data_IF_455069809985
#
_entry.id   IF_455069809985
#
_cell.length_a   1.000
_cell.length_b   1.000
_cell.length_c   1.000
_cell.angle_alpha   90.00
_cell.angle_beta   90.00
_cell.angle_gamma   90.00
#
_symmetry.space_group_name_H-M   'P 1'
#
loop_
_entity.id
_entity.type
_entity.pdbx_description
1 polymer ?
#
# COMPACT_ATOMS: atom_id res chain seq x y z
N UNK A 1 26.50 -33.73 -45.37
CA UNK A 1 26.06 -32.85 -44.92
C UNK A 1 26.78 -31.87 -43.55
N UNK A 2 27.57 -31.19 -43.51
CA UNK A 2 27.42 -30.81 -41.98
C UNK A 2 27.12 -29.07 -41.62
N UNK A 3 26.49 -29.06 -40.61
CA UNK A 3 25.92 -28.25 -40.67
C UNK A 3 27.11 -27.01 -39.28
N UNK A 4 27.44 -25.98 -39.85
CA UNK A 4 27.60 -25.32 -39.53
C UNK A 4 26.72 -24.07 -38.47
N UNK A 5 26.79 -23.99 -36.89
CA UNK A 5 26.30 -22.82 -36.48
C UNK A 5 27.39 -22.04 -35.90
N UNK A 6 27.37 -21.22 -36.21
CA UNK A 6 28.09 -19.73 -35.60
C UNK A 6 28.16 -19.58 -34.63
N UNK A 7 29.10 -19.90 -33.23
CA UNK A 7 29.19 -19.76 -32.20
C UNK A 7 29.48 -18.03 -31.61
N UNK A 8 28.27 -17.42 -31.42
CA UNK A 8 28.90 -16.16 -31.12
C UNK A 8 29.26 -16.07 -29.78
N UNK A 9 30.87 -15.90 -29.47
CA UNK A 9 32.00 -15.80 -28.59
C UNK A 9 31.68 -14.37 -27.80
N UNK A 10 30.66 -14.13 -26.96
CA UNK A 10 30.52 -13.03 -26.25
C UNK A 10 31.65 -13.27 -25.15
N UNK A 11 32.28 -11.64 -25.02
CA UNK A 11 33.55 -11.73 -24.23
C UNK A 11 32.84 -12.44 -22.93
N UNK A 12 33.64 -12.96 -21.86
CA UNK A 12 33.46 -13.06 -20.08
C UNK A 12 32.91 -11.26 -19.70
N UNK A 13 32.45 -11.03 -19.18
CA UNK A 13 31.36 -10.07 -18.04
C UNK A 13 32.33 -10.13 -16.98
N UNK A 14 33.56 -9.69 -16.98
CA UNK A 14 33.72 -9.64 -15.70
C UNK A 14 33.12 -8.87 -14.60
N UNK A 15 32.25 -9.75 -13.86
CA UNK A 15 31.26 -9.50 -12.39
C UNK A 15 32.78 -8.93 -11.87
N UNK A 16 32.69 -7.61 -11.96
CA UNK A 16 33.12 -6.98 -10.33
C UNK A 16 32.72 -7.70 -9.13
N UNK A 17 32.81 -8.60 -8.37
CA UNK A 17 31.76 -8.64 -7.05
C UNK A 17 31.58 -7.51 -6.63
N UNK A 18 30.76 -7.36 -6.81
CA UNK A 18 30.02 -6.10 -5.54
C UNK A 18 31.03 -6.36 -4.13
N UNK A 19 30.95 -5.39 -3.55
CA UNK A 19 31.90 -4.89 -2.43
C UNK A 19 31.21 -5.72 -1.41
N UNK A 20 31.47 -6.08 -0.97
CA UNK A 20 30.58 -7.27 0.88
C UNK A 20 29.70 -6.15 1.26
N UNK A 21 28.81 -6.51 1.15
CA UNK A 21 27.21 -5.44 1.89
C UNK A 21 27.63 -6.02 3.27
N UNK A 22 29.00 -5.32 3.50
CA UNK A 22 28.54 -5.06 5.28
C UNK A 22 27.47 -4.79 5.70
N UNK A 23 26.18 -5.48 5.92
CA UNK A 23 25.15 -5.87 6.45
C UNK A 23 25.58 -5.13 8.02
N UNK A 24 26.30 -3.91 8.16
CA UNK A 24 25.93 -3.60 9.75
C UNK A 24 24.82 -4.00 10.20
N UNK A 25 24.74 -5.18 10.54
CA UNK A 25 23.75 -5.87 12.21
C UNK A 25 23.79 -4.82 12.95
N UNK A 26 22.17 -4.63 12.44
CA UNK A 26 21.53 -2.96 13.17
C UNK A 26 21.71 -3.79 14.89
N UNK A 27 22.67 -3.07 15.50
CA UNK A 27 22.75 -3.30 17.16
C UNK A 27 21.40 -3.47 17.74
N UNK A 28 21.09 -4.22 18.53
CA UNK A 28 19.49 -4.60 19.03
C UNK A 28 18.75 -3.35 19.33
N UNK A 29 19.59 -1.99 19.97
CA UNK A 29 19.72 -0.83 20.45
C UNK A 29 19.10 0.11 19.26
N UNK A 30 19.28 0.39 18.10
CA UNK A 30 18.77 1.05 17.28
C UNK A 30 17.57 0.89 16.60
N UNK A 31 16.99 -0.75 17.24
CA UNK A 31 15.45 -1.01 16.71
C UNK A 31 14.45 -0.46 18.10
N UNK A 32 15.19 0.07 19.14
CA UNK A 32 14.32 0.81 20.48
C UNK A 32 14.07 2.16 20.30
N UNK A 33 14.43 2.55 19.81
CA UNK A 33 14.46 4.48 19.12
C UNK A 33 13.00 5.06 18.42
N UNK A 34 11.96 4.20 18.28
CA UNK A 34 10.49 4.73 18.38
C UNK A 34 10.46 5.37 19.23
N UNK A 35 9.89 6.83 19.76
CA UNK A 35 9.73 7.72 20.56
C UNK A 35 8.17 7.16 21.00
N UNK A 36 7.92 6.60 22.28
CA UNK A 36 6.95 5.93 22.60
C UNK A 36 6.01 7.24 22.23
N UNK A 37 5.89 8.05 22.14
CA UNK A 37 5.01 9.07 21.72
C UNK A 37 4.55 8.70 20.20
N UNK A 38 5.43 8.64 19.16
CA UNK A 38 5.32 8.53 17.83
C UNK A 38 4.69 7.26 17.50
N UNK A 39 4.40 5.76 18.56
CA UNK A 39 3.84 5.18 18.55
C UNK A 39 2.30 5.37 18.74
N UNK A 40 1.86 6.39 19.56
CA UNK A 40 0.28 6.28 19.82
C UNK A 40 -0.53 7.13 18.70
N UNK A 41 -1.93 6.78 18.71
CA UNK A 41 -2.71 7.71 18.09
C UNK A 41 -3.07 8.94 18.19
N UNK A 42 -2.22 10.10 17.51
CA UNK A 42 -3.71 11.22 17.82
C UNK A 42 -5.13 11.65 17.44
N UNK A 43 -5.14 12.59 17.85
CA UNK A 43 -6.94 12.87 17.73
C UNK A 43 -7.13 13.19 16.30
N UNK A 44 -6.33 14.11 15.78
CA UNK A 44 -6.67 14.07 14.23
C UNK A 44 -6.38 12.51 13.47
N UNK A 45 -5.66 11.92 13.73
CA UNK A 45 -5.09 10.37 13.07
C UNK A 45 -6.66 10.01 13.63
N UNK A 46 -7.20 9.60 14.73
CA UNK A 46 -8.44 9.09 15.10
C UNK A 46 -9.54 9.53 14.34
N UNK A 47 -9.36 10.69 14.40
CA UNK A 47 -10.51 11.77 13.58
C UNK A 47 -11.30 10.84 11.96
N UNK A 48 -9.44 10.67 11.38
CA UNK A 48 -9.62 10.83 10.30
C UNK A 48 -9.80 9.04 9.48
N UNK A 49 -9.15 8.06 10.80
CA UNK A 49 -9.80 6.84 10.73
C UNK A 49 -11.50 6.48 10.93
N UNK A 50 -11.53 7.48 11.55
CA UNK A 50 -13.13 7.35 11.81
C UNK A 50 -14.16 7.58 10.35
N UNK A 51 -13.69 9.02 9.83
CA UNK A 51 -13.96 9.98 9.13
C UNK A 51 -14.27 8.85 7.58
N UNK A 52 -13.26 8.12 7.44
CA UNK A 52 -12.87 6.85 6.39
C UNK A 52 -13.79 5.74 6.42
N UNK A 53 -14.22 5.33 7.48
CA UNK A 53 -14.71 4.00 8.34
C UNK A 53 -16.00 4.18 8.15
N UNK A 54 -16.33 5.72 8.55
CA UNK A 54 -18.11 5.76 7.83
C UNK A 54 -18.30 5.74 6.61
N UNK A 55 -17.19 6.66 5.79
CA UNK A 55 -17.26 6.94 4.71
C UNK A 55 -17.89 5.09 3.48
N UNK A 56 -16.94 4.45 4.25
CA UNK A 56 -16.94 3.01 3.77
C UNK A 56 -18.49 2.21 4.25
N UNK A 57 -18.68 2.41 5.51
CA UNK A 57 -20.28 1.81 5.70
C UNK A 57 -21.09 2.24 5.56
N UNK A 58 -21.35 3.62 4.93
CA UNK A 58 -21.89 4.58 4.09
C UNK A 58 -22.07 4.13 2.86
N UNK A 59 -21.67 4.12 1.99
CA UNK A 59 -21.15 3.23 0.64
C UNK A 59 -21.90 2.05 0.66
N UNK A 60 -21.03 1.14 1.56
CA UNK A 60 -21.23 -0.47 1.76
C UNK A 60 -23.06 -0.43 2.16
N UNK A 61 -23.76 0.51 2.91
CA UNK A 61 -25.49 0.99 2.99
C UNK A 61 -26.12 0.74 1.77
N UNK A 62 -25.64 1.98 1.10
CA UNK A 62 -26.10 2.33 -0.43
C UNK A 62 -26.03 0.94 -1.08
N UNK A 63 -25.31 0.64 -1.52
CA UNK A 63 -25.10 -0.69 -2.17
C UNK A 63 -25.83 -1.90 -2.15
N UNK A 64 -25.83 -1.91 -0.31
CA UNK A 64 -26.55 -3.07 -0.07
C UNK A 64 -28.10 -2.64 -0.22
N UNK A 65 -28.59 -1.59 -0.37
CA UNK A 65 -30.14 -0.93 -0.33
C UNK A 65 -30.51 -1.19 -1.79
N UNK A 66 -29.29 -0.79 -2.65
CA UNK A 66 -29.80 -1.01 -4.72
C UNK A 66 -29.22 -2.34 -4.47
N UNK A 67 -28.95 -3.15 -4.02
CA UNK A 67 -28.95 -4.64 -3.97
C UNK A 67 -30.59 -5.55 -4.02
N UNK A 68 -30.53 -4.75 -2.49
CA UNK A 68 -32.25 -5.47 -2.14
C UNK A 68 -33.05 -4.69 -3.23
N UNK A 69 -33.00 -3.87 -3.67
CA UNK A 69 -34.03 -3.20 -4.36
C UNK A 69 -34.07 -3.43 -5.76
N UNK A 70 -32.77 -4.20 -6.29
CA UNK A 70 -32.66 -4.51 -7.65
C UNK A 70 -33.80 -6.16 -8.37
N UNK A 71 -34.13 -6.50 -7.67
CA UNK A 71 -35.35 -7.54 -7.70
C UNK A 71 -33.91 -8.67 -8.39
N UNK A 72 -32.81 -8.61 -8.43
CA UNK A 72 -32.09 -10.08 -8.53
C UNK A 72 -30.60 -9.61 -8.08
N UNK A 73 -30.20 -10.62 -7.20
CA UNK A 73 -28.61 -10.87 -6.72
C UNK A 73 -27.27 -10.79 -7.90
N UNK A 74 -27.51 -11.41 -8.99
CA UNK A 74 -26.47 -11.91 -9.92
C UNK A 74 -26.02 -10.48 -10.56
N UNK A 75 -26.68 -9.57 -10.42
CA UNK A 75 -25.83 -7.85 -11.02
C UNK A 75 -24.96 -7.30 -9.91
N UNK A 76 -26.13 -7.15 -8.74
CA UNK A 76 -24.74 -6.82 -7.47
C UNK A 76 -23.81 -7.76 -7.33
N UNK A 77 -23.76 -8.95 -7.15
CA UNK A 77 -22.99 -9.67 -7.02
C UNK A 77 -21.80 -9.81 -8.03
N UNK A 78 -22.16 -9.46 -9.72
CA UNK A 78 -21.17 -9.43 -10.83
C UNK A 78 -20.10 -8.37 -10.48
N UNK A 79 -21.21 -7.34 -10.02
CA UNK A 79 -20.52 -6.06 -9.82
C UNK A 79 -19.47 -5.89 -8.74
N UNK A 80 -19.79 -6.51 -7.29
CA UNK A 80 -18.74 -6.68 -6.11
C UNK A 80 -17.44 -7.43 -6.64
N UNK A 81 -17.90 -8.75 -7.63
CA UNK A 81 -16.67 -9.59 -7.71
C UNK A 81 -15.38 -8.19 -8.74
N UNK A 82 -16.08 -7.92 -9.45
CA UNK A 82 -15.40 -6.87 -10.40
C UNK A 82 -15.00 -5.81 -9.57
N UNK A 83 -15.62 -4.96 -8.97
CA UNK A 83 -15.16 -3.65 -7.93
C UNK A 83 -14.26 -4.33 -7.35
N UNK A 84 -14.23 -5.51 -6.45
CA UNK A 84 -12.90 -6.35 -6.03
C UNK A 84 -11.63 -6.75 -6.68
N UNK A 85 -12.05 -7.04 -7.84
CA UNK A 85 -10.43 -7.78 -8.38
C UNK A 85 -9.90 -6.23 -9.02
N UNK A 86 -10.82 -5.61 -9.45
CA UNK A 86 -10.10 -4.18 -9.62
C UNK A 86 -9.25 -3.59 -8.49
N UNK A 87 -10.15 -3.41 -7.30
CA UNK A 87 -9.30 -2.74 -6.16
C UNK A 87 -7.87 -3.77 -5.68
N UNK A 88 -8.09 -4.87 -5.41
CA UNK A 88 -6.95 -5.78 -5.40
C UNK A 88 -5.84 -5.69 -6.47
N UNK A 89 -6.22 -5.40 -7.82
CA UNK A 89 -4.94 -5.35 -8.74
C UNK A 89 -4.38 -3.61 -8.64
N UNK A 90 -5.39 -3.10 -8.77
CA UNK A 90 -4.61 -1.74 -8.51
C UNK A 90 -4.10 -1.07 -7.01
N UNK A 91 -4.03 -1.50 -5.79
CA UNK A 91 -3.79 -1.86 -4.49
C UNK A 91 -2.81 -2.73 -4.79
N UNK A 92 -2.35 -3.94 -5.37
CA UNK A 92 -0.69 -4.24 -5.50
C UNK A 92 -0.01 -3.53 -6.75
N UNK A 93 -0.43 -3.03 -7.85
CA UNK A 93 -0.09 -2.14 -8.69
C UNK A 93 0.58 -1.30 -7.52
N UNK A 94 -0.08 -0.27 -6.87
CA UNK A 94 0.33 0.83 -6.31
C UNK A 94 1.56 0.37 -5.35
N UNK A 95 1.12 -0.51 -4.23
CA UNK A 95 2.09 -1.11 -3.25
C UNK A 95 3.31 -1.05 -4.27
N UNK A 96 3.55 -1.88 -4.92
CA UNK A 96 4.71 -2.37 -6.12
C UNK A 96 5.54 -0.92 -6.74
N UNK A 97 4.76 -0.13 -6.94
CA UNK A 97 5.47 1.55 -7.51
C UNK A 97 5.61 1.90 -5.89
N UNK A 98 5.40 2.37 -4.69
CA UNK A 98 5.71 2.68 -4.00
C UNK A 98 6.74 2.60 -2.74
N UNK A 99 6.77 0.72 -3.11
CA UNK A 99 8.30 0.16 -2.31
C UNK A 99 9.13 -0.03 -3.19
N UNK A 100 8.97 0.46 -4.71
CA UNK A 100 10.26 0.33 -5.67
C UNK A 100 10.48 1.54 -6.15
N UNK A 101 9.98 2.62 -6.29
CA UNK A 101 10.47 4.11 -6.59
C UNK A 101 9.86 5.19 -5.82
N UNK A 102 10.97 6.21 -5.97
CA UNK A 102 11.22 7.43 -5.23
C UNK A 102 11.37 7.03 -3.81
N UNK A 103 11.65 8.05 -3.05
CA UNK A 103 11.73 8.01 -1.07
C UNK A 103 11.10 9.40 -0.98
N UNK A 104 11.77 9.93 0.60
CA UNK A 104 11.30 10.73 0.94
C UNK A 104 10.71 12.15 0.77
N UNK A 105 11.81 12.50 -0.51
CA UNK A 105 12.10 14.11 -1.53
C UNK A 105 11.07 13.55 -2.13
N UNK A 106 10.27 12.60 -3.01
CA UNK A 106 9.27 12.42 -3.95
C UNK A 106 8.44 13.36 -3.67
N UNK A 107 7.83 14.82 -4.32
CA UNK A 107 7.05 15.49 -4.46
C UNK A 107 5.35 14.97 -4.19
N UNK A 108 4.77 15.72 -3.25
CA UNK A 108 3.29 14.68 -2.71
C UNK A 108 3.35 13.89 -2.52
N UNK A 109 4.12 12.49 -2.22
CA UNK A 109 3.93 11.39 -2.01
C UNK A 109 5.06 10.72 -1.45
N UNK A 110 6.08 11.59 -1.03
CA UNK A 110 7.08 11.23 -0.53
C UNK A 110 7.07 10.97 1.17
N UNK A 111 6.56 11.38 1.87
CA UNK A 111 5.86 10.75 3.01
C UNK A 111 5.53 9.35 3.18
N UNK A 112 5.00 9.11 1.82
CA UNK A 112 3.75 7.77 1.88
C UNK A 112 4.93 6.67 1.68
N UNK A 113 5.59 6.78 0.60
CA UNK A 113 6.65 6.29 -0.08
C UNK A 113 7.53 5.86 1.08
N UNK A 114 8.00 6.81 2.43
CA UNK A 114 8.85 6.73 3.51
C UNK A 114 8.30 5.79 4.40
N UNK A 115 7.04 5.78 4.71
CA UNK A 115 6.68 5.23 5.31
C UNK A 115 6.16 3.76 5.16
N UNK A 116 5.11 3.57 3.71
CA UNK A 116 5.89 1.66 3.06
C UNK A 116 7.34 1.46 3.01
N UNK A 117 8.15 2.13 2.38
CA UNK A 117 9.51 1.03 2.39
C UNK A 117 10.03 1.07 3.70
N UNK A 118 9.58 2.19 5.03
CA UNK A 118 10.10 2.27 6.82
C UNK A 118 10.18 1.01 7.11
N UNK A 119 8.46 0.28 6.83
CA UNK A 119 7.98 -0.83 6.86
C UNK A 119 9.06 -2.31 6.88
N UNK A 120 9.64 -2.40 5.66
CA UNK A 120 10.33 -3.25 5.39
C UNK A 120 11.37 -3.40 6.05
N UNK A 121 11.97 -1.86 6.73
CA UNK A 121 13.38 -2.21 7.10
C UNK A 121 13.19 -2.15 8.86
N UNK A 122 11.86 -1.89 8.99
CA UNK A 122 11.37 -2.28 10.65
C UNK A 122 9.68 -2.77 10.91
N UNK A 123 9.70 -4.26 10.28
CA UNK A 123 8.37 -4.43 10.33
C UNK A 123 7.78 -4.45 11.66
N UNK A 124 8.59 -5.15 13.19
CA UNK A 124 8.21 -4.96 14.17
C UNK A 124 7.28 -3.49 14.31
N UNK A 125 7.93 -2.25 13.61
CA UNK A 125 6.78 -1.16 14.13
C UNK A 125 5.52 -1.03 13.63
N UNK A 126 4.83 -1.79 12.59
CA UNK A 126 3.50 -1.10 12.51
C UNK A 126 2.57 -2.37 13.35
N UNK A 127 3.50 -3.33 14.21
CA UNK A 127 2.31 -4.03 14.87
C UNK A 127 2.95 -3.67 16.81
N UNK A 128 3.15 -2.13 16.70
CA UNK A 128 3.54 -1.55 17.61
C UNK A 128 2.58 -0.32 18.10
N UNK A 129 2.70 0.35 17.10
CA UNK A 129 1.66 1.54 16.52
C UNK A 129 0.07 1.18 16.93
N UNK A 130 -0.43 2.25 17.35
CA UNK A 130 -2.15 2.06 17.98
C UNK A 130 -2.82 2.12 16.28
N UNK A 131 -3.78 1.55 15.79
CA UNK A 131 -4.62 1.19 14.67
C UNK A 131 -4.93 2.66 13.78
N UNK A 132 -4.93 3.72 14.68
CA UNK A 132 -5.53 5.11 14.11
C UNK A 132 -4.39 5.30 12.92
N UNK A 133 -2.91 5.30 14.31
CA UNK A 133 -1.48 6.18 13.99
C UNK A 133 -1.51 5.09 12.37
N UNK A 134 -1.34 3.95 12.24
CA UNK A 134 -1.45 2.85 10.91
C UNK A 134 -2.28 3.26 9.87
N UNK A 135 -3.83 3.62 9.95
CA UNK A 135 -4.17 3.90 9.46
C UNK A 135 -5.24 4.94 8.72
N UNK A 136 -4.77 6.48 9.56
CA UNK A 136 -5.39 7.62 9.31
C UNK A 136 -5.04 8.16 7.53
N UNK A 137 -3.95 7.79 7.26
CA UNK A 137 -3.47 8.32 5.60
C UNK A 137 -4.45 7.97 4.46
N UNK A 138 -4.66 6.64 4.73
CA UNK A 138 -5.82 5.54 4.01
C UNK A 138 -7.06 6.18 4.25
N UNK A 139 -7.60 6.62 5.43
CA UNK A 139 -9.03 6.31 5.48
C UNK A 139 -8.71 7.85 5.16
N UNK A 140 -8.24 8.67 5.55
CA UNK A 140 -8.25 10.30 4.94
C UNK A 140 -8.54 10.17 3.88
N UNK A 141 -8.08 9.45 2.95
CA UNK A 141 -7.93 9.31 1.05
C UNK A 141 -9.28 8.93 0.99
N UNK A 142 -9.80 7.79 1.65
CA UNK A 142 -11.04 6.98 1.64
C UNK A 142 -12.37 7.76 1.66
N UNK A 143 -11.95 8.85 2.94
CA UNK A 143 -13.12 10.15 3.24
C UNK A 143 -13.37 10.69 2.93
N UNK A 144 -12.54 11.55 1.53
CA UNK A 144 -12.55 12.44 0.58
C UNK A 144 -12.69 11.51 -0.28
N UNK A 145 -12.09 10.76 -0.97
CA UNK A 145 -12.90 10.02 -2.53
C UNK A 145 -14.48 9.43 -2.54
N UNK A 146 -14.81 8.64 -1.79
CA UNK A 146 -16.18 8.02 -1.86
C UNK A 146 -17.27 8.89 -1.39
N UNK A 147 -17.26 10.05 -1.04
CA UNK A 147 -18.50 11.18 -0.98
C UNK A 147 -18.74 11.46 -2.23
N UNK A 148 -16.93 11.70 -2.96
CA UNK A 148 -17.19 12.45 -4.10
C UNK A 148 -17.37 11.63 -5.04
N UNK A 149 -17.15 10.27 -4.98
CA UNK A 149 -17.65 9.21 -5.77
C UNK A 149 -19.46 8.79 -5.93
N UNK A 150 -19.83 9.02 -4.76
CA UNK A 150 -21.18 9.48 -4.81
C UNK A 150 -22.33 9.98 -5.22
N UNK A 151 -21.85 11.79 -5.45
CA UNK A 151 -21.76 13.15 -5.99
C UNK A 151 -22.13 13.09 -7.84
N UNK A 152 -21.38 11.80 -8.28
CA UNK A 152 -21.59 11.88 -10.08
C UNK A 152 -22.36 10.02 -10.41
N UNK A 153 -22.97 9.72 -9.11
CA UNK A 153 -23.79 8.52 -9.52
C UNK A 153 -25.36 9.17 -9.47
#
# INVERSE_FOLDING_TARGET
MYALTPRCTLPPVHRRAPPPCRAASPTPAALARADPDELRSTWPQRAWTLAGSAAVLSSLSASASLAADSGSYAEPLAAALAAYTVADLATGVYHWLVDNYGDASTPLVGAQIAAFQGHHRHPSTITRREPCNNLHALARAVALALPAAHAFA
#
